data_IF_898266161596
#
_entry.id   IF_898266161596
#
_cell.length_a   1.000
_cell.length_b   1.000
_cell.length_c   1.000
_cell.angle_alpha   90.00
_cell.angle_beta   90.00
_cell.angle_gamma   90.00
#
_symmetry.space_group_name_H-M   'P 1'
#
loop_
_entity.id
_entity.type
_entity.pdbx_description
1 polymer ?
#
# COMPACT_ATOMS: atom_id res chain seq x y z
N UNK A 1 -3.10 12.07 -21.08
CA UNK A 1 -2.21 11.01 -22.43
C UNK A 1 -1.57 11.99 -23.31
N UNK A 2 -1.30 13.36 -23.46
CA UNK A 2 -0.53 14.83 -24.61
C UNK A 2 0.78 15.22 -23.83
N UNK A 3 0.59 14.94 -22.18
CA UNK A 3 1.29 15.72 -21.74
C UNK A 3 3.09 14.99 -21.28
N UNK A 4 4.02 15.53 -21.67
CA UNK A 4 5.22 15.22 -21.28
C UNK A 4 5.35 14.63 -20.12
N UNK A 5 6.12 13.40 -19.46
CA UNK A 5 6.77 13.08 -18.26
C UNK A 5 6.98 13.97 -17.57
N UNK A 6 7.90 15.06 -17.89
CA UNK A 6 8.51 16.03 -17.47
C UNK A 6 7.36 17.17 -17.07
N UNK A 7 6.42 17.37 -17.71
CA UNK A 7 5.33 18.47 -17.40
C UNK A 7 4.35 17.63 -16.29
N UNK A 8 4.37 16.72 -15.95
CA UNK A 8 3.20 16.18 -15.28
C UNK A 8 3.00 16.52 -14.15
N UNK A 9 2.07 17.25 -13.50
CA UNK A 9 1.66 17.62 -12.26
C UNK A 9 1.43 16.35 -11.34
N UNK A 10 1.80 16.56 -10.17
CA UNK A 10 1.84 15.35 -9.20
C UNK A 10 0.13 15.36 -8.84
N UNK A 11 -0.82 14.69 -9.52
CA UNK A 11 -1.88 14.21 -10.05
C UNK A 11 -1.98 12.92 -10.12
N UNK A 12 -3.09 12.28 -9.65
CA UNK A 12 -3.25 10.93 -10.31
C UNK A 12 -2.61 9.92 -10.26
N UNK A 13 -2.27 9.03 -11.10
CA UNK A 13 -0.80 7.90 -11.28
C UNK A 13 0.51 8.41 -11.12
N UNK A 14 1.29 10.06 -10.95
CA UNK A 14 1.96 10.52 -10.76
C UNK A 14 2.35 10.71 -9.05
N UNK A 15 0.95 11.05 -8.55
CA UNK A 15 1.30 11.30 -7.62
C UNK A 15 1.11 9.73 -6.36
N UNK A 16 0.60 8.98 -7.01
CA UNK A 16 0.70 7.45 -5.90
C UNK A 16 2.24 6.85 -6.64
N UNK A 17 2.71 7.38 -8.01
CA UNK A 17 3.78 6.63 -7.98
C UNK A 17 5.27 7.40 -7.09
N UNK A 18 4.87 8.28 -6.84
CA UNK A 18 5.84 9.45 -5.98
C UNK A 18 5.71 9.03 -4.69
N UNK A 19 4.76 8.45 -4.30
CA UNK A 19 4.57 8.17 -2.52
C UNK A 19 4.95 6.95 -2.38
N UNK A 20 4.41 6.17 -3.36
CA UNK A 20 5.26 4.64 -3.07
C UNK A 20 6.92 4.96 -3.04
N UNK A 21 7.44 5.37 -4.40
CA UNK A 21 8.95 5.54 -4.49
C UNK A 21 9.68 6.28 -3.66
N UNK A 22 10.84 6.61 -3.35
CA UNK A 22 11.82 5.58 -3.23
C UNK A 22 11.23 4.11 -2.67
N UNK A 23 11.68 3.30 -2.86
CA UNK A 23 11.87 1.76 -2.02
C UNK A 23 13.10 1.58 -2.05
N UNK A 24 13.15 1.78 -0.76
CA UNK A 24 14.97 1.29 0.23
C UNK A 24 14.96 -0.05 0.72
N UNK A 25 15.59 -1.06 0.40
CA UNK A 25 15.91 -2.01 0.97
C UNK A 25 16.28 -1.78 2.50
N UNK A 26 16.21 -2.47 3.41
CA UNK A 26 16.67 -2.43 4.77
C UNK A 26 18.14 -2.04 5.10
N UNK A 27 18.98 -2.65 4.49
CA UNK A 27 20.32 -2.52 4.39
C UNK A 27 20.71 -1.24 3.73
N UNK A 28 20.09 -0.42 3.31
CA UNK A 28 20.22 0.87 2.23
C UNK A 28 21.33 0.56 0.88
N UNK A 29 21.58 -0.56 1.21
CA UNK A 29 22.40 -0.81 -0.19
C UNK A 29 21.23 -0.67 -1.42
N UNK A 30 20.64 -1.23 -1.39
CA UNK A 30 19.55 -1.13 -3.03
C UNK A 30 18.50 -0.32 -2.86
N UNK A 31 18.03 0.88 -4.10
CA UNK A 31 17.45 1.54 -3.91
C UNK A 31 16.57 1.70 -5.02
N UNK A 32 15.14 1.49 -5.18
CA UNK A 32 14.82 1.69 -6.40
C UNK A 32 14.24 3.28 -6.20
N UNK A 33 14.06 3.44 -7.86
CA UNK A 33 13.41 4.88 -8.02
C UNK A 33 12.68 4.79 -9.17
N UNK A 34 11.54 5.69 -8.88
CA UNK A 34 10.30 5.97 -10.05
C UNK A 34 11.15 6.98 -11.16
N UNK A 35 11.01 6.78 -12.20
CA UNK A 35 11.71 7.87 -13.45
C UNK A 35 10.29 8.42 -14.44
N UNK A 36 9.09 7.39 -14.56
CA UNK A 36 8.48 8.02 -15.57
C UNK A 36 7.64 6.62 -15.69
N UNK A 37 5.82 7.12 -16.35
CA UNK A 37 5.33 6.14 -16.83
C UNK A 37 4.65 6.63 -18.02
N UNK A 38 4.31 5.62 -18.77
CA UNK A 38 3.96 5.55 -20.28
C UNK A 38 2.39 4.77 -20.47
N UNK A 39 1.35 5.20 -21.16
CA UNK A 39 0.00 4.78 -21.01
C UNK A 39 0.19 4.32 -22.99
N UNK A 40 0.39 3.24 -22.85
CA UNK A 40 0.51 3.22 -25.06
C UNK A 40 -0.68 3.03 -25.19
N UNK A 41 -1.47 2.83 -26.24
CA UNK A 41 -2.41 3.10 -26.94
C UNK A 41 -3.29 2.04 -26.98
N UNK A 42 -3.93 2.06 -26.88
CA UNK A 42 -5.12 0.75 -26.67
C UNK A 42 -5.29 -0.21 -27.86
N UNK A 43 -4.96 -1.47 -27.68
CA UNK A 43 -4.78 -2.09 -29.22
C UNK A 43 -6.02 -2.22 -29.69
N UNK A 44 -7.00 -2.20 -29.26
CA UNK A 44 -8.63 -2.26 -29.82
C UNK A 44 -9.41 -0.50 -29.50
N UNK A 45 -10.51 -0.68 -30.43
CA UNK A 45 -11.22 0.40 -30.03
C UNK A 45 -11.95 -0.36 -29.24
N UNK A 46 -13.29 1.18 -28.46
CA UNK A 46 -14.59 1.13 -27.43
C UNK A 46 -15.23 -0.31 -27.72
N UNK A 47 -15.63 -0.34 -29.29
CA UNK A 47 -16.63 -1.06 -29.67
C UNK A 47 -15.90 -2.46 -30.17
N UNK A 48 -15.15 -2.63 -30.40
CA UNK A 48 -14.45 -3.73 -31.39
C UNK A 48 -14.05 -4.77 -29.69
N UNK A 49 -13.54 -4.12 -28.90
CA UNK A 49 -13.49 -4.50 -27.11
C UNK A 49 -14.74 -4.97 -27.00
N UNK A 50 -15.98 -4.49 -27.00
CA UNK A 50 -17.21 -5.02 -26.88
C UNK A 50 -17.93 -6.31 -27.73
N UNK A 51 -17.48 -6.15 -29.31
CA UNK A 51 -17.67 -7.38 -29.86
C UNK A 51 -16.53 -8.49 -29.82
N UNK A 52 -15.94 -8.29 -29.40
CA UNK A 52 -14.71 -9.37 -28.94
C UNK A 52 -14.86 -10.15 -27.63
N UNK A 53 -15.65 -9.48 -26.64
CA UNK A 53 -15.27 -9.56 -25.49
C UNK A 53 -13.97 -9.39 -24.78
N UNK A 54 -13.59 -8.38 -25.05
CA UNK A 54 -12.26 -7.84 -24.56
C UNK A 54 -12.55 -6.65 -23.28
N UNK A 55 -11.41 -6.25 -22.88
CA UNK A 55 -11.40 -4.93 -22.26
C UNK A 55 -10.93 -4.16 -22.52
N UNK A 56 -11.21 -2.97 -22.42
CA UNK A 56 -10.57 -1.59 -23.31
C UNK A 56 -9.68 -1.29 -22.11
N UNK A 57 -8.44 -0.99 -22.21
CA UNK A 57 -7.33 -0.55 -21.79
C UNK A 57 -6.13 -0.33 -22.11
N UNK A 58 -5.10 0.59 -21.69
CA UNK A 58 -3.99 0.73 -21.81
C UNK A 58 -2.75 0.09 -21.08
N UNK A 59 -2.02 -0.31 -22.11
CA UNK A 59 -0.54 -1.10 -21.24
C UNK A 59 0.07 -0.18 -20.57
N UNK A 60 0.31 -0.12 -19.29
CA UNK A 60 1.15 0.37 -18.49
C UNK A 60 2.45 0.48 -18.53
N UNK A 61 3.72 0.94 -18.91
CA UNK A 61 4.74 0.66 -18.53
C UNK A 61 5.36 1.64 -17.92
N UNK A 62 6.31 1.55 -16.82
CA UNK A 62 7.09 1.97 -15.93
C UNK A 62 8.37 2.02 -15.82
N UNK A 63 9.54 3.35 -16.40
CA UNK A 63 10.70 2.93 -16.30
C UNK A 63 11.31 3.50 -14.69
N UNK A 64 12.30 2.23 -14.14
CA UNK A 64 12.53 2.33 -12.97
C UNK A 64 14.11 2.44 -12.80
N UNK A 65 14.65 2.71 -12.07
CA UNK A 65 16.44 2.76 -11.40
C UNK A 65 16.89 2.29 -10.45
N UNK A 66 16.66 1.61 -10.59
CA UNK A 66 17.92 0.49 -9.41
C UNK A 66 18.90 1.06 -9.07
N UNK A 67 19.43 1.53 -8.06
CA UNK A 67 20.42 2.28 -7.88
C UNK A 67 21.11 1.21 -6.43
N UNK A 68 22.45 0.91 -6.68
CA UNK A 68 23.22 -0.44 -5.98
C UNK A 68 23.72 0.87 -5.31
N UNK A 69 24.20 0.75 -4.02
CA UNK A 69 25.57 1.58 -3.10
C UNK A 69 26.30 0.27 -2.45
N UNK A 70 27.51 1.08 -2.24
CA UNK A 70 28.94 0.33 -1.63
C UNK A 70 28.98 1.30 -0.49
N UNK A 71 29.21 0.39 0.21
CA UNK A 71 29.88 1.47 1.53
C UNK A 71 31.77 0.64 1.51
N UNK A 72 32.35 2.22 1.65
CA UNK A 72 33.20 1.39 2.23
C UNK A 72 33.78 1.67 3.58
N UNK A 73 34.21 -0.18 4.04
CA UNK A 73 34.64 -0.35 5.48
C UNK A 73 35.71 0.15 6.08
N UNK A 74 36.78 1.02 5.53
CA UNK A 74 37.23 1.99 6.17
C UNK A 74 36.96 3.12 6.56
N UNK A 75 35.80 4.03 5.26
CA UNK A 75 35.94 5.28 5.79
C UNK A 75 34.46 5.75 6.15
N UNK A 76 33.57 4.23 5.88
CA UNK A 76 31.96 4.48 6.08
C UNK A 76 31.47 5.14 4.89
N UNK A 77 32.00 5.97 4.21
CA UNK A 77 31.44 6.68 2.71
C UNK A 77 30.59 6.05 2.26
N UNK A 78 28.98 5.69 1.59
CA UNK A 78 28.30 5.42 0.77
C UNK A 78 28.16 6.01 -0.71
N UNK A 79 28.90 5.15 -1.29
CA UNK A 79 29.17 5.33 -2.99
C UNK A 79 28.01 4.96 -3.59
N UNK A 80 27.78 5.37 -5.19
CA UNK A 80 26.65 4.54 -6.11
C UNK A 80 27.95 3.47 -6.95
N UNK A 81 27.41 2.11 -6.64
CA UNK A 81 28.14 1.32 -7.56
C UNK A 81 27.91 1.09 -8.70
N UNK A 82 26.17 1.02 -9.04
CA UNK A 82 25.76 0.53 -10.09
C UNK A 82 24.41 1.30 -10.27
N UNK A 83 24.14 1.90 -11.50
CA UNK A 83 22.64 2.13 -12.00
C UNK A 83 22.02 1.32 -12.79
N UNK A 84 20.69 0.81 -12.48
CA UNK A 84 20.29 0.27 -14.11
C UNK A 84 19.24 0.65 -14.53
N UNK A 85 18.60 1.17 -15.05
CA UNK A 85 17.55 1.40 -15.52
C UNK A 85 16.76 0.14 -16.72
N UNK A 86 15.26 0.22 -16.49
CA UNK A 86 14.64 -0.59 -17.09
C UNK A 86 13.17 -0.32 -17.18
N UNK A 87 12.59 -0.62 -18.56
CA UNK A 87 11.44 -0.66 -18.61
C UNK A 87 10.44 -1.63 -18.15
N UNK A 88 9.57 -1.34 -16.91
CA UNK A 88 8.77 -2.82 -16.28
C UNK A 88 7.57 -2.41 -16.68
N UNK A 89 6.68 -3.46 -17.22
CA UNK A 89 5.11 -3.83 -17.45
C UNK A 89 4.42 -4.30 -16.10
N UNK A 90 3.73 -2.89 -15.72
CA UNK A 90 2.80 -3.23 -14.30
C UNK A 90 1.78 -3.95 -14.69
N UNK A 91 1.05 -3.78 -15.64
CA UNK A 91 -0.19 -4.28 -16.50
C UNK A 91 -1.20 -3.29 -16.87
N UNK A 92 -2.18 -4.06 -17.31
CA UNK A 92 -3.21 -3.28 -18.37
C UNK A 92 -4.23 -2.32 -17.68
N UNK A 93 -4.45 -0.74 -17.65
CA UNK A 93 -4.85 0.65 -17.35
C UNK A 93 -6.03 0.33 -17.36
N UNK A 94 -7.69 0.13 -16.95
CA UNK A 94 -8.97 0.41 -17.72
C UNK A 94 -8.73 1.41 -18.43
N UNK A 95 -9.65 2.14 -19.31
CA UNK A 95 -9.49 3.67 -19.84
C UNK A 95 -11.45 3.57 -19.75
N UNK A 96 -11.32 4.83 -19.15
CA UNK A 96 -12.70 5.69 -19.26
C UNK A 96 -13.14 6.19 -20.80
N UNK A 97 -14.38 5.78 -21.35
CA UNK A 97 -14.85 5.81 -22.26
C UNK A 97 -15.43 7.46 -22.42
N UNK A 98 -15.80 7.87 -23.54
CA UNK A 98 -16.61 9.22 -23.84
C UNK A 98 -17.77 9.49 -23.06
N UNK A 99 -18.26 8.39 -22.61
CA UNK A 99 -19.22 8.60 -21.87
C UNK A 99 -19.44 8.10 -20.74
N UNK A 100 -17.78 7.98 -19.78
CA UNK A 100 -18.16 8.14 -18.77
C UNK A 100 -17.86 6.57 -17.82
N UNK A 101 -17.58 5.68 -18.70
CA UNK A 101 -17.75 4.22 -17.81
C UNK A 101 -16.38 3.69 -18.66
N UNK A 102 -16.22 2.43 -18.21
CA UNK A 102 -15.52 1.54 -18.75
C UNK A 102 -15.78 0.65 -19.15
N UNK A 103 -15.24 -0.71 -19.91
CA UNK A 103 -15.54 -1.98 -20.76
C UNK A 103 -14.82 -2.42 -20.18
N UNK A 104 -15.29 -3.61 -19.41
CA UNK A 104 -14.58 -4.94 -19.33
C UNK A 104 -15.04 -6.62 -19.40
N UNK A 105 -14.22 -7.28 -20.34
CA UNK A 105 -15.05 -8.45 -20.59
C UNK A 105 -16.36 -8.20 -21.66
N UNK A 106 -16.05 -7.40 -23.16
CA UNK A 106 -17.34 -6.63 -23.30
C UNK A 106 -18.16 -6.03 -23.10
N UNK A 107 -18.36 -5.89 -21.57
CA UNK A 107 -19.74 -5.31 -21.02
C UNK A 107 -19.44 -4.03 -20.31
N UNK A 108 -20.16 -2.67 -20.77
CA UNK A 108 -19.96 -1.59 -19.81
C UNK A 108 -20.32 -1.58 -18.94
N UNK A 109 -19.41 -0.59 -18.08
CA UNK A 109 -19.88 -0.56 -16.51
C UNK A 109 -19.57 1.00 -16.16
N UNK A 110 -20.08 1.24 -15.08
CA UNK A 110 -20.15 2.48 -14.45
C UNK A 110 -19.55 2.03 -13.61
N UNK A 111 -18.66 3.28 -12.70
CA UNK A 111 -18.02 3.35 -11.74
C UNK A 111 -19.09 4.03 -10.20
N UNK A 112 -19.21 3.43 -9.38
CA UNK A 112 -20.37 3.78 -8.36
C UNK A 112 -19.95 4.00 -7.00
N UNK A 113 -19.49 4.94 -6.55
CA UNK A 113 -19.33 5.32 -5.05
C UNK A 113 -19.81 4.35 -4.02
N UNK A 114 -19.44 3.81 -3.27
CA UNK A 114 -19.93 2.81 -2.22
C UNK A 114 -19.88 3.66 -0.81
N UNK A 115 -20.73 3.63 -0.04
CA UNK A 115 -20.08 4.31 1.40
C UNK A 115 -19.49 3.25 2.17
N UNK A 116 -18.89 3.71 3.06
CA UNK A 116 -18.14 3.00 3.67
C UNK A 116 -17.78 3.41 5.15
N UNK A 117 -17.16 3.31 6.57
CA UNK A 117 -16.81 3.59 7.63
C UNK A 117 -16.00 4.43 7.40
N UNK A 118 -16.35 5.75 8.23
CA UNK A 118 -15.32 6.48 8.06
C UNK A 118 -14.08 6.39 8.70
N UNK A 119 -12.65 6.36 8.38
CA UNK A 119 -11.68 6.56 9.19
C UNK A 119 -11.97 7.48 10.29
N UNK A 120 -11.18 6.65 11.05
CA UNK A 120 -11.03 7.49 12.66
C UNK A 120 -11.09 6.23 13.55
N UNK A 121 -11.21 6.72 15.00
CA UNK A 121 -10.85 5.77 16.04
C UNK A 121 -12.81 5.39 16.54
N UNK A 122 -13.03 4.53 16.98
CA UNK A 122 -14.13 4.08 17.21
C UNK A 122 -13.55 3.31 18.63
N UNK A 123 -14.75 3.32 19.60
CA UNK A 123 -14.59 2.76 21.01
C UNK A 123 -16.29 2.08 21.11
N UNK A 124 -16.06 0.66 21.25
CA UNK A 124 -17.29 0.13 21.99
C UNK A 124 -16.51 -0.94 23.23
N UNK A 125 -18.14 -0.90 23.25
CA UNK A 125 -17.93 -2.64 24.63
C UNK A 125 -19.12 -3.81 24.37
N UNK A 126 -18.93 -4.86 24.90
CA UNK A 126 -19.71 -5.92 24.84
C UNK A 126 -20.62 -6.00 26.12
N UNK A 127 -21.26 -4.76 26.72
CA UNK A 127 -22.45 -4.89 27.47
C UNK A 127 -22.26 -5.98 28.53
N UNK A 128 -21.20 -6.32 29.27
CA UNK A 128 -20.68 -7.14 29.48
C UNK A 128 -21.32 -9.16 29.79
N UNK A 129 -21.58 -9.07 28.19
CA UNK A 129 -22.31 -10.05 27.68
C UNK A 129 -21.12 -11.52 27.61
N UNK A 130 -19.77 -11.08 27.60
CA UNK A 130 -18.66 -12.36 27.36
C UNK A 130 -18.07 -12.41 28.91
N UNK A 131 -18.12 -12.30 29.82
CA UNK A 131 -17.29 -12.49 31.28
C UNK A 131 -18.85 -12.73 31.98
N UNK A 132 -18.38 -13.96 33.00
CA UNK A 132 -19.55 -14.53 33.86
C UNK A 132 -19.85 -13.40 34.77
N UNK A 133 -18.82 -12.45 35.39
CA UNK A 133 -19.44 -11.65 36.62
C UNK A 133 -19.76 -10.45 35.76
N UNK A 134 -20.27 -10.06 34.46
CA UNK A 134 -20.50 -8.92 34.23
C UNK A 134 -19.92 -7.65 33.75
N UNK A 135 -18.33 -8.41 33.76
CA UNK A 135 -17.22 -6.81 33.55
C UNK A 135 -17.50 -6.10 32.04
N UNK A 136 -17.42 -5.15 31.93
CA UNK A 136 -17.71 -4.67 30.45
C UNK A 136 -16.36 -4.52 29.55
N UNK A 137 -16.03 -5.38 29.03
CA UNK A 137 -14.63 -5.51 27.98
C UNK A 137 -14.94 -4.44 27.27
N UNK A 138 -13.94 -3.56 26.79
CA UNK A 138 -13.71 -2.16 25.96
C UNK A 138 -13.32 -2.86 24.90
N UNK A 139 -13.43 -2.36 23.89
CA UNK A 139 -12.74 -2.31 22.48
C UNK A 139 -12.43 -1.32 22.00
N UNK A 140 -11.58 -0.75 21.02
CA UNK A 140 -11.34 0.18 19.84
C UNK A 140 -10.74 -0.34 18.83
N UNK A 141 -11.64 0.32 17.97
CA UNK A 141 -11.04 -0.29 16.51
C UNK A 141 -10.08 1.41 15.66
N UNK A 142 -9.66 1.70 15.43
CA UNK A 142 -8.65 2.05 14.20
C UNK A 142 -8.97 1.78 12.82
N UNK A 143 -9.44 3.02 12.10
CA UNK A 143 -9.93 2.39 10.75
C UNK A 143 -9.18 3.52 10.17
N UNK A 144 -7.84 3.33 9.31
CA UNK A 144 -7.18 4.54 8.77
C UNK A 144 -7.72 4.40 7.04
N UNK A 145 -7.48 6.13 6.51
CA UNK A 145 -7.77 6.23 5.38
C UNK A 145 -7.47 4.88 4.24
N UNK A 146 -5.87 4.33 3.96
CA UNK A 146 -5.32 3.59 3.61
C UNK A 146 -4.59 2.68 4.37
N UNK A 147 -5.02 1.48 4.49
CA UNK A 147 -4.57 0.64 5.20
C UNK A 147 -4.67 -0.34 5.69
N UNK A 148 -4.02 -1.07 6.79
CA UNK A 148 -4.85 -2.28 7.89
C UNK A 148 -6.06 -1.75 9.00
N UNK A 149 -7.18 -2.75 9.16
CA UNK A 149 -7.68 -2.16 10.24
C UNK A 149 -6.59 -2.62 11.78
N UNK A 150 -6.66 -1.91 12.54
CA UNK A 150 -6.05 -2.02 14.08
C UNK A 150 -7.08 -2.38 15.03
N UNK A 151 -7.27 -3.42 15.63
CA UNK A 151 -8.37 -3.60 16.68
C UNK A 151 -7.77 -3.76 18.36
N UNK A 152 -7.95 -3.12 19.32
CA UNK A 152 -7.71 -3.31 20.40
C UNK A 152 -8.79 -4.37 21.26
N UNK A 153 -8.85 -5.11 22.09
CA UNK A 153 -9.45 -5.90 22.33
C UNK A 153 -8.82 -5.89 24.15
N UNK A 154 -9.97 -5.58 25.33
CA UNK A 154 -9.65 -6.47 26.50
C UNK A 154 -9.89 -7.00 27.19
N UNK A 155 -9.08 -8.26 27.38
CA UNK A 155 -9.70 -9.20 28.21
C UNK A 155 -9.81 -9.58 29.46
N UNK A 156 -10.76 -10.52 29.84
CA UNK A 156 -11.37 -10.62 31.27
C UNK A 156 -10.23 -10.44 32.61
N UNK A 157 -8.79 -10.50 32.02
CA UNK A 157 -7.87 -10.00 32.98
C UNK A 157 -7.30 -8.74 32.73
N UNK A 158 -7.65 -7.90 32.40
CA UNK A 158 -7.39 -6.69 32.20
C UNK A 158 -6.35 -6.31 31.17
N UNK A 159 -5.90 -7.39 30.37
CA UNK A 159 -4.74 -7.42 29.50
C UNK A 159 -5.25 -6.85 28.06
N UNK A 160 -4.64 -6.23 27.21
CA UNK A 160 -4.86 -5.40 26.27
C UNK A 160 -3.96 -6.22 24.79
N UNK A 161 -4.81 -6.93 24.21
CA UNK A 161 -4.59 -7.51 23.09
C UNK A 161 -4.85 -6.58 21.72
N UNK A 162 -3.70 -6.49 20.64
CA UNK A 162 -4.49 -6.17 19.62
C UNK A 162 -4.44 -7.25 17.99
N UNK A 163 -5.16 -7.06 17.27
CA UNK A 163 -5.60 -7.87 16.49
C UNK A 163 -5.07 -6.51 14.89
N UNK A 164 -4.19 -7.04 13.93
CA UNK A 164 -4.28 -6.71 12.78
C UNK A 164 -5.03 -6.93 11.69
N UNK A 165 -5.81 -6.47 10.92
CA UNK A 165 -6.79 -7.28 9.96
C UNK A 165 -7.26 -8.83 10.19
N UNK A 166 -7.70 -8.53 11.16
CA UNK A 166 -8.27 -9.72 12.02
C UNK A 166 -7.79 -11.04 11.94
N UNK A 167 -6.57 -10.90 11.95
CA UNK A 167 -5.11 -12.28 11.86
C UNK A 167 -5.17 -12.23 13.62
N UNK A 168 -4.35 -13.00 13.58
CA UNK A 168 -4.01 -13.90 15.37
C UNK A 168 -4.01 -12.50 15.99
N UNK A 169 -4.28 -12.83 17.47
CA UNK A 169 -4.03 -11.86 18.74
C UNK A 169 -2.54 -11.60 19.02
N UNK A 170 -2.48 -10.74 19.32
CA UNK A 170 -1.16 -9.83 19.75
C UNK A 170 -1.13 -9.08 20.89
N UNK A 171 -0.30 -9.42 22.26
CA UNK A 171 -0.17 -8.35 23.14
C UNK A 171 -0.07 -7.06 22.90
N UNK A 172 -0.87 -5.63 22.85
CA UNK A 172 -0.34 -4.60 22.92
C UNK A 172 0.68 -3.75 23.05
N UNK A 173 1.51 -4.37 24.25
CA UNK A 173 2.43 -3.97 24.42
C UNK A 173 3.89 -4.43 23.22
N UNK A 174 3.64 -5.73 22.65
CA UNK A 174 4.75 -6.03 21.48
C UNK A 174 4.12 -5.09 20.15
N UNK A 175 3.21 -4.27 20.18
CA UNK A 175 2.84 -3.66 18.93
C UNK A 175 3.43 -2.25 19.54
N UNK A 176 3.80 -1.76 20.35
CA UNK A 176 4.41 -0.52 20.98
C UNK A 176 5.54 -0.82 21.26
N UNK A 177 6.49 -1.87 21.68
CA UNK A 177 7.88 -2.00 21.45
C UNK A 177 8.08 -1.98 19.94
N UNK A 178 7.27 -2.47 18.87
CA UNK A 178 7.86 -2.68 17.75
C UNK A 178 7.80 -0.78 16.84
N UNK A 179 7.27 -0.46 16.82
CA UNK A 179 7.13 1.20 17.03
C UNK A 179 8.06 2.25 17.36
N UNK A 180 8.70 1.54 18.86
CA UNK A 180 9.26 2.52 19.38
C UNK A 180 10.84 2.08 18.42
N UNK A 181 11.59 2.55 17.80
CA UNK A 181 12.38 2.73 16.89
C UNK A 181 13.79 2.04 17.48
N UNK A 182 14.02 2.92 18.62
CA UNK A 182 15.29 2.97 19.90
C UNK A 182 15.22 1.41 20.54
N UNK A 183 13.81 0.77 20.95
CA UNK A 183 13.56 -0.40 21.86
C UNK A 183 13.95 -1.89 20.30
N UNK A 184 13.01 -1.78 19.53
CA UNK A 184 12.50 -2.34 17.90
C UNK A 184 14.35 -2.84 18.18
N UNK A 185 15.20 -1.96 17.95
CA UNK A 185 16.68 -2.14 17.70
C UNK A 185 17.31 -3.48 18.68
N UNK A 186 16.93 -2.65 19.76
CA UNK A 186 17.62 -3.14 20.84
C UNK A 186 16.92 -4.95 20.96
N UNK A 187 15.57 -4.98 20.88
CA UNK A 187 15.07 -6.30 21.16
C UNK A 187 15.38 -6.73 19.65
N UNK A 188 15.36 -6.92 18.69
CA UNK A 188 16.09 -7.32 17.20
C UNK A 188 17.63 -8.27 17.65
N UNK A 189 18.52 -7.28 18.48
CA UNK A 189 19.91 -7.82 18.36
C UNK A 189 19.54 -8.89 19.79
N UNK A 190 18.98 -9.11 20.73
CA UNK A 190 18.68 -9.51 22.04
C UNK A 190 18.04 -11.04 21.66
N UNK A 191 17.15 -11.00 20.49
CA UNK A 191 16.42 -12.41 19.84
C UNK A 191 17.33 -12.90 18.74
N UNK A 192 18.50 -12.15 18.33
CA UNK A 192 19.44 -13.04 17.61
C UNK A 192 20.60 -13.31 17.91
N UNK A 193 20.59 -13.29 19.24
CA UNK A 193 21.64 -13.96 20.10
C UNK A 193 20.89 -15.31 20.92
#
# INVERSE_FOLDING_TARGET
KNVKPEDREDIGLQAVFNKVFPISDFSGIAELRFVKYELEEPRYDVDECIQRGGTYGSLLRVTLNLIIREVDEETGVSSVKDIKEQDVYLGDMPLMTSKGTFVFNGTTRAVVSQMHRSPGVFFDHDKGKSHSTGKFLFASRLIPYNGSWIDFEFDGKDLIYVRIDKRRKLLASSLLLALDDEKSAKYRDECLK
#
